data_IF_507015094874
#
_entry.id   IF_507015094874
#
_cell.length_a   1.000
_cell.length_b   1.000
_cell.length_c   1.000
_cell.angle_alpha   90.00
_cell.angle_beta   90.00
_cell.angle_gamma   90.00
#
_symmetry.space_group_name_H-M   'P 1'
#
loop_
_entity.id
_entity.type
_entity.pdbx_description
1 polymer ?
#
# COMPACT_ATOMS: atom_id res chain seq x y z
N UNK A 1 -39.12 57.76 12.93
CA UNK A 1 -39.08 57.04 11.36
C UNK A 1 -38.14 57.76 10.76
N UNK A 2 -37.74 57.36 9.87
CA UNK A 2 -37.35 57.20 8.58
C UNK A 2 -35.44 58.13 8.84
N UNK A 3 -35.25 56.44 8.15
CA UNK A 3 -33.46 56.72 7.43
C UNK A 3 -33.64 57.19 6.18
N UNK A 4 -32.38 57.68 5.81
CA UNK A 4 -31.61 57.74 4.79
C UNK A 4 -30.02 58.24 4.60
N UNK A 5 -29.43 56.96 4.38
CA UNK A 5 -29.80 56.59 3.38
C UNK A 5 -28.69 56.11 2.36
N UNK A 6 -27.03 56.99 2.53
CA UNK A 6 -26.43 56.59 1.29
C UNK A 6 -25.66 54.97 0.56
N UNK A 7 -25.92 54.85 -0.02
CA UNK A 7 -25.35 53.60 -0.86
C UNK A 7 -23.96 54.01 -1.40
N UNK A 8 -22.48 53.55 -1.21
CA UNK A 8 -21.76 53.25 -1.85
C UNK A 8 -21.46 52.33 -2.56
N UNK A 9 -21.31 51.57 -3.38
CA UNK A 9 -21.12 49.85 -3.92
C UNK A 9 -20.03 49.82 -3.41
N UNK A 10 -19.24 48.63 -2.62
CA UNK A 10 -17.88 48.32 -2.70
C UNK A 10 -17.97 46.87 -3.98
N UNK A 11 -17.38 46.97 -4.70
CA UNK A 11 -16.97 46.02 -5.78
C UNK A 11 -16.20 44.82 -4.72
N UNK A 12 -17.22 43.38 -4.81
CA UNK A 12 -16.86 42.06 -4.22
C UNK A 12 -15.73 41.51 -5.10
N UNK A 13 -14.43 41.45 -4.83
CA UNK A 13 -13.50 40.60 -5.67
C UNK A 13 -13.71 38.79 -4.99
N UNK A 14 -14.05 37.76 -5.71
CA UNK A 14 -13.99 36.65 -5.12
C UNK A 14 -12.79 36.02 -4.47
N UNK A 15 -13.04 35.83 -3.38
CA UNK A 15 -12.21 34.89 -2.51
C UNK A 15 -11.04 33.48 -3.23
N UNK A 16 -9.85 34.21 -3.34
CA UNK A 16 -9.19 32.75 -3.86
C UNK A 16 -9.08 31.35 -2.88
N UNK A 17 -9.89 30.45 -3.68
CA UNK A 17 -9.69 29.18 -3.15
C UNK A 17 -8.06 28.52 -2.38
N UNK A 18 -7.72 28.93 -1.88
CA UNK A 18 -6.14 28.19 -1.19
C UNK A 18 -6.89 26.35 -1.24
N UNK A 19 -5.86 25.89 -2.54
CA UNK A 19 -5.76 24.65 -2.69
C UNK A 19 -4.96 23.98 -1.67
N UNK A 20 -5.99 23.37 -0.76
CA UNK A 20 -5.82 22.19 0.22
C UNK A 20 -4.82 20.94 -0.09
N UNK A 21 -3.78 21.62 0.13
CA UNK A 21 -2.72 20.35 0.05
C UNK A 21 -3.68 19.45 1.08
N UNK A 22 -3.91 17.99 0.38
CA UNK A 22 -4.51 16.95 0.64
C UNK A 22 -3.10 16.13 1.17
N UNK A 23 -2.91 16.20 2.73
CA UNK A 23 -1.81 15.21 2.88
C UNK A 23 -2.24 13.70 2.22
N UNK A 24 -0.53 13.46 1.94
CA UNK A 24 -0.47 11.83 1.22
C UNK A 24 -1.18 10.62 1.89
N UNK A 25 -2.08 10.56 1.60
CA UNK A 25 -2.77 8.99 3.03
C UNK A 25 -1.72 8.13 2.32
N UNK A 26 -0.68 7.90 2.65
CA UNK A 26 -0.08 6.49 1.95
C UNK A 26 -0.82 5.62 2.88
N UNK A 27 -1.52 4.49 2.01
CA UNK A 27 -1.97 3.50 2.79
C UNK A 27 -1.43 2.16 1.77
N UNK A 28 0.08 2.07 2.74
CA UNK A 28 0.71 0.95 2.48
C UNK A 28 -0.49 -0.27 3.14
N UNK A 29 -0.76 -1.09 1.93
CA UNK A 29 -1.24 -2.43 2.17
C UNK A 29 -0.17 -3.61 2.32
N UNK A 30 -0.46 -3.64 3.90
CA UNK A 30 0.40 -4.35 4.35
C UNK A 30 -0.32 -5.83 4.49
N UNK A 31 0.34 -6.66 3.17
CA UNK A 31 0.10 -7.67 2.90
C UNK A 31 1.37 -8.49 3.88
N UNK A 32 0.77 -9.21 4.81
CA UNK A 32 1.42 -10.14 5.99
C UNK A 32 1.06 -11.15 5.11
N UNK A 33 1.97 -11.63 4.31
CA UNK A 33 2.36 -12.71 3.52
C UNK A 33 2.48 -14.15 5.08
N UNK A 34 1.04 -14.82 4.86
CA UNK A 34 1.75 -15.99 5.84
C UNK A 34 2.95 -17.13 5.40
N UNK A 35 3.79 -16.64 6.37
CA UNK A 35 4.48 -17.84 5.86
C UNK A 35 4.11 -18.93 6.73
N UNK A 36 3.83 -20.00 5.93
CA UNK A 36 4.11 -21.28 6.22
C UNK A 36 5.06 -21.82 7.16
N UNK A 37 5.49 -21.59 8.55
CA UNK A 37 6.38 -22.20 9.34
C UNK A 37 5.52 -23.12 9.63
N UNK A 38 6.16 -24.41 8.50
CA UNK A 38 5.88 -25.81 8.70
C UNK A 38 6.28 -25.90 10.02
N UNK A 39 5.39 -26.23 11.41
CA UNK A 39 5.08 -27.46 11.96
C UNK A 39 5.40 -28.66 11.88
N UNK A 40 6.62 -28.68 11.47
CA UNK A 40 6.34 -30.76 10.91
C UNK A 40 6.09 -31.52 11.80
N UNK A 41 4.52 -31.91 11.32
CA UNK A 41 3.86 -33.10 11.84
C UNK A 41 3.87 -33.92 9.97
N UNK A 42 4.04 -34.90 10.09
CA UNK A 42 4.36 -36.24 9.21
C UNK A 42 2.91 -35.96 8.78
N UNK A 43 2.73 -35.16 7.09
CA UNK A 43 1.92 -35.80 6.39
C UNK A 43 2.82 -35.13 5.27
N UNK A 44 2.96 -35.85 3.94
CA UNK A 44 3.50 -35.05 2.44
C UNK A 44 2.17 -34.34 2.24
N UNK A 45 2.53 -33.13 2.38
CA UNK A 45 0.97 -32.30 1.39
C UNK A 45 1.48 -32.85 0.15
N UNK A 46 0.98 -33.79 -0.86
CA UNK A 46 0.47 -33.80 -2.26
C UNK A 46 -0.20 -31.92 -2.07
N UNK A 47 0.33 -31.36 -2.85
CA UNK A 47 -0.33 -30.30 -3.17
C UNK A 47 -1.61 -30.54 -3.96
N UNK A 48 -2.32 -31.07 -3.62
CA UNK A 48 -4.04 -30.88 -4.69
C UNK A 48 -4.63 -29.39 -3.98
N UNK A 49 -4.68 -28.74 -5.29
CA UNK A 49 -5.06 -27.91 -5.23
C UNK A 49 -6.40 -27.68 -4.86
N UNK A 50 -6.51 -27.24 -3.45
CA UNK A 50 -7.81 -27.09 -2.58
C UNK A 50 -8.88 -25.68 -3.30
N UNK A 51 -10.04 -26.19 -4.15
CA UNK A 51 -10.77 -25.66 -4.73
C UNK A 51 -11.88 -24.87 -3.42
N UNK A 52 -11.36 -24.88 -1.84
CA UNK A 52 -11.74 -24.56 -0.91
C UNK A 52 -11.81 -23.01 -0.66
N UNK A 53 -12.38 -22.48 -0.31
CA UNK A 53 -12.15 -21.47 -0.01
C UNK A 53 -12.28 -21.39 1.77
N UNK A 54 -11.11 -20.36 1.70
CA UNK A 54 -9.73 -20.25 3.13
C UNK A 54 -10.36 -19.11 3.31
N UNK A 55 -9.93 -19.01 4.81
CA UNK A 55 -10.23 -18.20 6.05
C UNK A 55 -9.14 -17.99 6.17
N UNK A 56 -8.40 -16.87 6.59
CA UNK A 56 -7.33 -16.54 7.49
C UNK A 56 -7.75 -15.21 8.17
N UNK A 57 -7.43 -15.01 9.81
CA UNK A 57 -7.22 -14.09 10.56
C UNK A 57 -5.70 -13.44 11.41
N UNK A 58 -5.64 -12.34 11.21
CA UNK A 58 -4.82 -11.40 11.25
C UNK A 58 -4.85 -10.87 12.32
N UNK A 59 -4.26 -10.87 13.64
CA UNK A 59 -4.30 -9.69 14.94
C UNK A 59 -3.38 -8.18 14.85
N UNK A 60 -3.52 -7.58 14.72
CA UNK A 60 -2.25 -5.92 14.65
C UNK A 60 -2.43 -5.89 16.19
N UNK A 61 -1.34 -5.26 16.47
CA UNK A 61 -0.84 -4.86 17.94
C UNK A 61 -1.76 -3.47 18.35
N UNK A 62 -2.29 -2.87 17.52
CA UNK A 62 -3.27 -1.88 17.85
C UNK A 62 -4.58 -2.19 18.27
N UNK A 63 -5.11 -3.49 18.40
CA UNK A 63 -6.22 -4.27 18.34
C UNK A 63 -7.14 -4.44 17.42
N UNK A 64 -6.69 -4.02 16.74
CA UNK A 64 -7.49 -4.28 14.91
C UNK A 64 -6.98 -5.65 14.01
N UNK A 65 -7.75 -6.03 13.37
CA UNK A 65 -7.66 -7.28 12.88
C UNK A 65 -8.46 -7.40 11.20
N UNK A 66 -7.22 -8.28 10.70
CA UNK A 66 -7.89 -8.44 9.33
C UNK A 66 -8.77 -9.82 9.12
N UNK A 67 -9.69 -10.01 8.11
CA UNK A 67 -9.72 -11.65 7.90
C UNK A 67 -9.42 -11.54 6.38
N UNK A 68 -9.35 -12.44 5.97
CA UNK A 68 -8.96 -12.64 5.01
C UNK A 68 -9.61 -13.61 4.60
N UNK A 69 -10.55 -13.77 3.17
CA UNK A 69 -11.59 -14.46 2.40
C UNK A 69 -11.03 -14.91 0.93
N UNK A 70 -10.27 -16.02 0.66
CA UNK A 70 -9.44 -16.81 -0.66
C UNK A 70 -10.77 -18.01 -1.52
N UNK A 71 -11.23 -17.15 -2.43
CA UNK A 71 -11.89 -17.99 -3.29
C UNK A 71 -10.84 -18.35 -4.97
N UNK A 72 -9.74 -19.13 -4.08
CA UNK A 72 -8.77 -20.07 -5.20
C UNK A 72 -9.35 -19.85 -6.43
N UNK A 73 -10.54 -20.92 -6.59
CA UNK A 73 -11.20 -21.37 -8.29
C UNK A 73 -11.51 -19.80 -9.01
N UNK A 74 -12.05 -18.70 -8.30
CA UNK A 74 -12.15 -17.68 -8.99
C UNK A 74 -11.03 -16.34 -9.23
N UNK A 75 -9.71 -16.85 -8.62
CA UNK A 75 -8.64 -15.46 -8.39
C UNK A 75 -9.22 -14.96 -7.53
N UNK A 76 -9.75 -14.58 -6.57
CA UNK A 76 -9.76 -13.91 -6.21
C UNK A 76 -9.71 -14.05 -4.20
N UNK A 77 -9.51 -12.89 -3.54
CA UNK A 77 -9.80 -12.92 -2.00
C UNK A 77 -10.21 -11.28 -1.74
N UNK A 78 -11.03 -11.44 -0.66
CA UNK A 78 -10.79 -10.24 0.37
C UNK A 78 -10.66 -10.01 1.41
N UNK A 79 -10.12 -8.88 1.85
CA UNK A 79 -9.89 -8.34 3.31
C UNK A 79 -10.86 -7.64 3.83
N UNK A 80 -11.21 -7.92 4.78
CA UNK A 80 -11.83 -6.66 5.85
C UNK A 80 -11.06 -6.90 7.00
N UNK A 81 -11.12 -5.45 7.07
CA UNK A 81 -9.97 -4.64 8.32
C UNK A 81 -11.20 -4.60 9.59
N UNK A 82 -11.05 -4.63 10.68
CA UNK A 82 -12.10 -3.94 11.80
C UNK A 82 -11.08 -3.45 12.55
N UNK A 83 -11.43 -2.19 13.67
CA UNK A 83 -11.06 -1.55 14.59
C UNK A 83 -11.06 -2.66 15.89
N UNK A 84 -10.54 -2.19 16.93
CA UNK A 84 -10.76 -3.17 18.02
C UNK A 84 -11.75 -2.77 19.24
N UNK A 85 -12.90 -2.15 18.94
CA UNK A 85 -14.01 -2.20 18.46
C UNK A 85 -14.85 -2.70 17.72
N UNK A 86 -14.59 -3.48 16.97
CA UNK A 86 -15.42 -4.37 15.62
C UNK A 86 -15.91 -3.29 15.09
N UNK A 87 -16.03 -2.26 14.79
CA UNK A 87 -16.22 -1.05 13.39
C UNK A 87 -15.24 -1.37 12.04
N UNK A 88 -15.49 -1.67 11.03
CA UNK A 88 -15.14 -1.13 9.61
C UNK A 88 -14.17 -0.18 9.93
N UNK A 89 -12.61 -0.28 9.41
CA UNK A 89 -12.29 0.34 8.62
C UNK A 89 -11.47 0.39 7.47
N UNK A 90 -11.56 -0.90 7.03
CA UNK A 90 -11.53 -0.93 5.75
C UNK A 90 -12.09 -2.55 4.54
N UNK A 91 -12.26 -2.45 3.55
CA UNK A 91 -12.26 -3.58 2.69
C UNK A 91 -11.58 -3.47 1.58
N UNK A 92 -10.74 -4.52 1.07
CA UNK A 92 -9.38 -4.40 -0.17
C UNK A 92 -9.87 -5.69 -0.95
N UNK A 93 -10.52 -5.80 -1.68
CA UNK A 93 -10.62 -6.69 -2.81
C UNK A 93 -9.69 -7.35 -4.10
N UNK A 94 -9.27 -8.56 -3.53
CA UNK A 94 -7.82 -8.66 -4.79
C UNK A 94 -8.15 -9.42 -5.63
N UNK A 95 -7.84 -8.84 -6.99
CA UNK A 95 -7.56 -10.17 -8.03
C UNK A 95 -5.98 -11.08 -7.80
N UNK A 96 -6.17 -12.19 -8.00
CA UNK A 96 -5.31 -13.18 -8.03
C UNK A 96 -4.61 -13.39 -9.54
N UNK A 97 -3.21 -13.14 -9.49
CA UNK A 97 -3.11 -14.09 -10.50
C UNK A 97 -3.01 -15.83 -10.80
N UNK A 98 -2.32 -16.24 -12.50
CA UNK A 98 -2.93 -17.95 -12.42
C UNK A 98 -1.90 -18.96 -11.42
N UNK A 99 -1.14 -18.11 -10.61
CA UNK A 99 0.01 -18.62 -9.91
C UNK A 99 -0.90 -18.18 -8.54
N UNK A 100 -1.88 -18.08 -8.13
CA UNK A 100 -2.51 -17.21 -7.16
C UNK A 100 -1.77 -16.40 -6.24
N UNK A 101 -1.03 -15.58 -6.86
CA UNK A 101 -0.23 -14.20 -6.10
C UNK A 101 -1.17 -12.79 -6.68
N UNK A 102 -1.32 -11.83 -5.52
CA UNK A 102 -2.19 -10.31 -5.78
C UNK A 102 -1.63 -9.98 -6.48
N UNK A 103 -2.42 -9.31 -8.05
CA UNK A 103 -2.10 -9.28 -9.27
C UNK A 103 -2.78 -7.24 -8.89
N UNK A 104 -3.77 -7.00 -8.49
CA UNK A 104 -4.26 -6.19 -8.39
C UNK A 104 -5.05 -5.89 -6.91
N UNK A 105 -5.67 -4.78 -6.40
CA UNK A 105 -6.30 -4.55 -5.18
C UNK A 105 -7.46 -3.43 -5.83
N UNK A 106 -9.00 -3.33 -4.77
CA UNK A 106 -9.47 -2.28 -4.89
C UNK A 106 -9.52 -1.71 -3.17
N UNK A 107 -9.40 -0.72 -2.81
CA UNK A 107 -9.65 -0.57 -1.42
C UNK A 107 -10.44 0.48 -1.12
N UNK A 108 -11.91 -0.28 -0.38
CA UNK A 108 -12.66 0.90 -0.01
C UNK A 108 -12.74 1.47 1.64
N UNK A 109 -13.31 2.00 1.65
CA UNK A 109 -13.71 2.76 3.07
C UNK A 109 -14.70 2.21 3.73
N UNK A 110 -15.06 2.29 4.95
CA UNK A 110 -15.96 1.82 5.72
C UNK A 110 -17.30 2.83 5.35
N UNK A 111 -17.43 3.07 3.97
CA UNK A 111 -18.68 3.78 3.77
C UNK A 111 -18.94 2.72 2.15
N UNK A 112 -18.26 1.85 2.13
CA UNK A 112 -18.08 0.80 0.69
C UNK A 112 -17.50 1.55 -0.97
N UNK A 113 -16.83 2.87 -0.78
CA UNK A 113 -16.54 3.36 -1.53
C UNK A 113 -14.90 3.13 -1.84
N UNK A 114 -14.53 3.05 -2.94
CA UNK A 114 -12.98 2.96 -3.21
C UNK A 114 -12.66 4.29 -3.32
N UNK A 115 -11.22 3.79 -2.51
CA UNK A 115 -10.31 5.39 -2.49
C UNK A 115 -9.38 4.87 -3.31
N UNK A 116 -8.72 4.18 -3.20
CA UNK A 116 -7.35 3.29 -3.62
C UNK A 116 -7.65 2.51 -5.36
N UNK A 117 -6.94 2.30 -5.79
CA UNK A 117 -6.37 0.82 -6.57
C UNK A 117 -4.97 0.81 -6.83
N UNK A 118 -4.80 -0.41 -6.50
CA UNK A 118 -3.22 -0.70 -6.32
C UNK A 118 -2.96 -1.94 -7.50
N UNK A 119 -1.58 -1.69 -8.31
CA UNK A 119 -1.35 -3.27 -9.21
C UNK A 119 -0.18 -3.62 -8.55
N UNK A 120 0.34 -4.51 -8.55
CA UNK A 120 1.28 -5.43 -7.73
C UNK A 120 2.14 -5.87 -8.61
N UNK A 121 3.35 -5.75 -8.51
CA UNK A 121 4.80 -6.48 -9.33
C UNK A 121 5.62 -7.86 -8.20
N UNK A 122 5.43 -8.57 -8.82
CA UNK A 122 5.97 -9.83 -7.99
C UNK A 122 6.92 -10.19 -8.76
N UNK A 123 7.89 -10.66 -7.47
CA UNK A 123 9.00 -11.61 -8.48
C UNK A 123 8.80 -13.16 -8.04
N UNK A 124 9.66 -13.87 -8.70
CA UNK A 124 9.51 -15.28 -8.90
C UNK A 124 9.36 -15.97 -7.88
N UNK A 125 9.77 -15.64 -6.29
CA UNK A 125 8.99 -16.21 -5.32
C UNK A 125 7.78 -15.95 -4.67
N UNK A 126 7.09 -14.77 -5.45
CA UNK A 126 5.92 -14.82 -5.50
C UNK A 126 5.87 -13.19 -4.12
N UNK A 127 6.85 -12.40 -4.02
CA UNK A 127 6.95 -11.32 -3.26
C UNK A 127 6.68 -10.84 -3.95
N UNK A 128 5.97 -8.81 -3.46
CA UNK A 128 5.45 -7.85 -4.02
C UNK A 128 7.11 -6.95 -4.03
N UNK A 129 7.17 -6.86 -5.51
CA UNK A 129 8.40 -6.04 -5.45
C UNK A 129 7.82 -4.63 -5.64
N UNK A 130 6.52 -4.23 -6.13
CA UNK A 130 6.17 -3.12 -6.49
C UNK A 130 4.60 -2.84 -6.40
N UNK A 131 4.36 -1.58 -5.68
CA UNK A 131 3.07 -1.62 -5.56
C UNK A 131 2.79 0.20 -6.44
N UNK A 132 2.21 -0.13 -7.58
CA UNK A 132 1.45 0.97 -8.09
C UNK A 132 0.20 1.69 -7.62
N UNK A 133 0.28 2.65 -6.94
CA UNK A 133 -1.29 3.42 -6.80
C UNK A 133 -1.74 4.47 -7.10
N UNK A 134 -3.29 4.14 -7.42
CA UNK A 134 -3.89 5.36 -8.19
C UNK A 134 -5.17 5.44 -7.66
N UNK A 135 -5.86 6.92 -7.97
CA UNK A 135 -7.02 6.99 -7.17
C UNK A 135 -8.22 6.26 -8.28
N UNK A 136 -9.49 6.65 -7.98
CA UNK A 136 -10.62 5.71 -8.76
C UNK A 136 -11.32 5.87 -9.80
N UNK A 137 -10.49 7.06 -10.25
CA UNK A 137 -10.81 7.37 -11.65
C UNK A 137 -9.30 7.17 -12.71
N UNK A 138 -8.32 6.22 -11.89
CA UNK A 138 -7.39 5.39 -12.59
C UNK A 138 -6.14 6.61 -12.62
N UNK A 139 -6.31 8.02 -12.09
CA UNK A 139 -5.12 9.18 -11.71
C UNK A 139 -3.93 8.29 -11.01
N UNK A 140 -2.99 7.97 -11.55
CA UNK A 140 -1.78 7.84 -11.07
C UNK A 140 -1.39 8.63 -9.98
N UNK A 141 -0.91 7.97 -8.83
CA UNK A 141 -0.83 8.85 -7.03
C UNK A 141 0.65 8.55 -6.83
N UNK A 142 0.90 7.22 -6.52
CA UNK A 142 2.65 6.92 -6.17
C UNK A 142 3.05 5.74 -6.27
N UNK A 143 3.99 5.30 -6.63
CA UNK A 143 4.98 4.02 -5.99
C UNK A 143 5.22 3.49 -5.04
N UNK A 144 5.42 2.75 -4.75
CA UNK A 144 5.56 1.83 -3.13
C UNK A 144 6.77 0.56 -4.27
N UNK A 145 7.90 0.59 -3.86
CA UNK A 145 8.67 -0.24 -3.99
C UNK A 145 9.17 -1.23 -2.37
N UNK A 146 9.31 -2.40 -2.24
CA UNK A 146 9.30 -2.93 -1.24
C UNK A 146 11.21 -3.50 -1.40
N UNK A 147 11.58 -3.79 -0.11
CA UNK A 147 13.20 -4.66 0.21
C UNK A 147 12.92 -5.42 0.79
N UNK A 148 13.73 -6.68 0.84
CA UNK A 148 13.70 -7.72 1.49
C UNK A 148 15.34 -8.18 0.98
N UNK A 149 15.69 -8.80 2.73
CA UNK A 149 16.82 -9.64 2.84
C UNK A 149 16.87 -10.59 1.83
N UNK A 150 17.89 -11.42 2.15
CA UNK A 150 18.30 -12.63 1.15
C UNK A 150 17.45 -13.85 1.88
N UNK A 151 17.08 -13.34 2.97
CA UNK A 151 15.96 -14.75 3.71
C UNK A 151 14.74 -14.06 2.63
N UNK A 152 14.38 -13.28 2.28
CA UNK A 152 13.02 -13.11 2.70
C UNK A 152 12.43 -12.17 3.18
N UNK A 153 12.96 -11.69 4.07
CA UNK A 153 11.97 -11.14 5.07
C UNK A 153 12.13 -9.37 4.85
N UNK A 154 10.75 -8.98 4.74
CA UNK A 154 10.91 -7.39 4.53
C UNK A 154 11.67 -6.33 5.22
N UNK A 155 12.46 -5.82 4.60
CA UNK A 155 13.19 -4.76 5.34
C UNK A 155 13.39 -3.63 5.36
N UNK A 156 12.21 -2.90 4.46
CA UNK A 156 12.10 -1.90 4.22
C UNK A 156 11.06 -1.49 2.83
N UNK A 157 10.83 -0.03 2.43
CA UNK A 157 10.04 0.47 1.26
C UNK A 157 10.28 1.90 1.07
N UNK A 158 10.51 1.96 -0.61
CA UNK A 158 10.68 3.21 -0.58
C UNK A 158 9.41 3.81 -1.55
N UNK A 159 8.70 5.03 -0.99
CA UNK A 159 7.72 5.05 -1.63
C UNK A 159 7.99 6.91 -2.51
N UNK A 160 7.53 6.77 -3.86
CA UNK A 160 8.00 7.72 -5.02
C UNK A 160 6.27 8.12 -5.43
N UNK A 161 6.67 9.69 -5.15
CA UNK A 161 5.72 10.48 -6.07
C UNK A 161 5.07 10.04 -7.20
N UNK A 162 3.82 10.86 -7.76
CA UNK A 162 3.62 10.51 -9.15
C UNK A 162 4.57 11.13 -9.79
N UNK A 163 5.60 11.83 -9.80
CA UNK A 163 6.36 12.83 -10.69
C UNK A 163 7.74 12.14 -10.72
N UNK A 164 7.73 11.00 -10.08
CA UNK A 164 8.75 9.78 -9.59
C UNK A 164 9.56 10.00 -8.53
N UNK A 165 9.56 11.56 -7.71
CA UNK A 165 10.52 11.72 -6.45
C UNK A 165 10.34 11.15 -5.39
N UNK A 166 11.62 10.31 -4.71
CA UNK A 166 11.04 10.11 -3.50
C UNK A 166 10.59 10.76 -2.41
N UNK A 167 9.44 9.88 -1.52
CA UNK A 167 8.75 11.14 -0.80
C UNK A 167 9.10 10.75 0.70
N UNK A 168 9.07 9.08 0.75
CA UNK A 168 9.63 8.70 2.19
C UNK A 168 9.92 7.46 1.56
N UNK A 169 10.99 7.36 3.04
CA UNK A 169 11.66 5.28 2.83
C UNK A 169 11.99 5.27 4.33
N UNK A 170 11.35 3.88 4.37
CA UNK A 170 11.31 3.14 5.74
C UNK A 170 12.30 1.86 5.58
N UNK A 171 13.12 1.48 6.74
CA UNK A 171 14.02 0.20 6.58
C UNK A 171 15.09 0.70 7.47
N UNK A 172 15.80 -0.69 7.66
CA UNK A 172 17.23 -0.28 8.29
C UNK A 172 17.96 -0.12 7.00
N UNK A 173 18.69 1.00 7.84
CA UNK A 173 19.60 1.73 6.52
C UNK A 173 20.60 0.86 6.67
N UNK A 174 20.60 -0.09 5.56
CA UNK A 174 21.48 -0.79 4.85
C UNK A 174 23.09 0.40 4.90
N UNK A 175 23.55 -0.09 5.36
CA UNK A 175 24.95 1.16 5.01
C UNK A 175 24.64 2.18 3.60
N UNK A 176 24.57 3.21 3.90
CA UNK A 176 25.35 3.96 2.49
C UNK A 176 26.73 3.74 2.06
N UNK A 177 26.77 3.13 0.71
CA UNK A 177 27.83 3.45 0.14
C UNK A 177 28.37 4.70 0.30
N UNK A 178 29.31 4.66 1.90
CA UNK A 178 30.05 5.95 1.36
C UNK A 178 30.60 5.82 0.06
N UNK A 179 30.48 7.42 -0.62
CA UNK A 179 31.40 7.61 -1.63
C UNK A 179 32.98 7.17 -1.34
N UNK A 180 33.05 6.28 -2.47
CA UNK A 180 34.46 5.74 -2.29
C UNK A 180 35.18 7.20 -2.82
N UNK A 181 36.92 7.55 -1.82
CA UNK A 181 37.37 7.96 -2.30
C UNK A 181 38.15 7.85 -2.97
N UNK A 182 37.97 8.86 -4.33
CA UNK A 182 38.52 9.07 -5.37
C UNK A 182 39.94 9.03 -5.61
N UNK A 183 40.68 7.89 -6.16
CA UNK A 183 42.01 7.67 -6.01
C UNK A 183 42.69 8.95 -6.35
N UNK A 184 43.27 9.74 -5.70
CA UNK A 184 44.53 11.02 -5.84
C UNK A 184 45.60 10.26 -7.23
N UNK A 185 45.34 10.97 -8.12
CA UNK A 185 46.24 10.72 -9.05
C UNK A 185 47.57 11.34 -8.66
N UNK A 186 48.37 10.52 -8.23
CA UNK A 186 50.03 10.92 -7.94
C UNK A 186 50.56 11.73 -9.31
N UNK A 187 50.42 13.13 -9.20
CA UNK A 187 50.87 13.54 -10.40
C UNK A 187 52.66 13.41 -9.79
N UNK A 188 53.17 12.43 -10.59
CA UNK A 188 55.26 12.40 -10.80
C UNK A 188 55.53 13.49 -11.45
N UNK A 189 56.20 14.26 -10.73
CA UNK A 189 57.48 14.79 -11.30
C UNK A 189 58.74 14.67 -10.51
#
# INVERSE_FOLDING_TARGET
MKFSGRQGAAVSSPPKTAVSFSRIQTIVVLCSLVSASEIAFTQTPQSSGSDAVRVTVSMHPDGSRTVYNFDPPQHKAVATTTDADGKLRETIRYELDDAGRFSSAEISGPDGRVRLKSRYKNDDEGRILEETQSAPDGTFQHKIVYSYDTSGKQTGYSVFDASGKLVSRTGAAAARPSPSPKPREKNRR
#
